data_IF_175537118038
#
_entry.id   IF_175537118038
#
_cell.length_a   1.000
_cell.length_b   1.000
_cell.length_c   1.000
_cell.angle_alpha   90.00
_cell.angle_beta   90.00
_cell.angle_gamma   90.00
#
_symmetry.space_group_name_H-M   'P 1'
#
loop_
_entity.id
_entity.type
_entity.pdbx_description
1 polymer ?
#
# COMPACT_ATOMS: atom_id res chain seq x y z
N UNK A 1 -19.85 11.64 -7.31
CA UNK A 1 -19.03 10.38 -7.59
C UNK A 1 -19.94 9.45 -7.86
N UNK A 2 -20.56 8.67 -9.31
CA UNK A 2 -21.07 7.68 -8.75
C UNK A 2 -20.80 6.34 -8.02
N UNK A 3 -21.82 5.64 -7.14
CA UNK A 3 -21.40 4.91 -6.36
C UNK A 3 -21.04 3.22 -6.92
N UNK A 4 -21.08 3.11 -8.48
CA UNK A 4 -20.41 1.95 -9.24
C UNK A 4 -18.94 2.59 -9.33
N UNK A 5 -18.53 3.36 -9.89
CA UNK A 5 -17.22 4.29 -9.95
C UNK A 5 -16.74 4.27 -8.99
N UNK A 6 -17.04 4.70 -7.47
CA UNK A 6 -16.22 4.17 -6.22
C UNK A 6 -15.74 3.22 -5.89
N UNK A 7 -16.78 1.69 -6.17
CA UNK A 7 -16.87 0.32 -5.86
C UNK A 7 -15.79 -0.16 -7.01
N UNK A 8 -15.87 0.07 -8.13
CA UNK A 8 -14.92 -0.40 -9.08
C UNK A 8 -13.58 0.46 -8.70
N UNK A 9 -13.40 0.92 -8.60
CA UNK A 9 -12.24 2.10 -8.17
C UNK A 9 -11.36 1.58 -6.61
N UNK A 10 -11.76 1.54 -5.93
CA UNK A 10 -11.63 0.88 -4.58
C UNK A 10 -11.58 -1.16 -4.74
N UNK A 11 -12.02 -1.30 -5.53
CA UNK A 11 -12.09 -2.89 -5.38
C UNK A 11 -10.36 -3.00 -6.01
N UNK A 12 -10.23 -2.31 -6.83
CA UNK A 12 -8.74 -2.60 -8.09
C UNK A 12 -7.99 -2.01 -6.61
N UNK A 13 -7.55 -0.81 -6.01
CA UNK A 13 -6.87 -0.50 -5.13
C UNK A 13 -6.69 -1.52 -4.03
N UNK A 14 -7.93 -2.16 -3.48
CA UNK A 14 -7.87 -3.57 -2.40
C UNK A 14 -6.74 -4.65 -2.99
N UNK A 15 -7.19 -5.02 -4.39
CA UNK A 15 -6.39 -5.95 -4.98
C UNK A 15 -5.08 -5.54 -4.89
N UNK A 16 -4.84 -4.39 -5.72
CA UNK A 16 -3.45 -4.33 -5.91
C UNK A 16 -2.94 -3.91 -4.80
N UNK A 17 -3.00 -3.58 -3.79
CA UNK A 17 -2.57 -3.66 -2.38
C UNK A 17 -2.22 -4.70 -1.86
N UNK A 18 -2.96 -5.75 -1.79
CA UNK A 18 -2.59 -7.23 -1.38
C UNK A 18 -2.01 -8.27 -2.47
N UNK A 19 -1.36 -7.43 -3.93
CA UNK A 19 -0.86 -8.24 -4.59
C UNK A 19 0.82 -7.79 -4.17
N UNK A 20 0.36 -6.07 -3.77
CA UNK A 20 2.39 -5.88 -3.86
C UNK A 20 2.45 -6.03 -1.97
N UNK A 21 1.55 -5.72 -1.49
CA UNK A 21 2.24 -6.43 0.19
C UNK A 21 2.57 -7.97 0.43
N UNK A 22 1.57 -8.85 -0.21
CA UNK A 22 1.23 -10.24 0.49
C UNK A 22 2.69 -10.58 0.00
N UNK A 23 3.23 -10.59 -1.48
CA UNK A 23 4.68 -11.49 -1.43
C UNK A 23 6.20 -10.69 -0.85
N UNK A 24 5.98 -9.45 -1.03
CA UNK A 24 6.91 -8.83 0.32
C UNK A 24 7.03 -9.29 1.55
N UNK A 25 5.33 -9.39 1.97
CA UNK A 25 5.34 -9.87 3.26
C UNK A 25 5.89 -11.25 3.68
N UNK A 26 5.79 -12.24 3.13
CA UNK A 26 5.52 -13.49 3.11
C UNK A 26 7.25 -14.27 2.66
N UNK A 27 7.04 -13.75 1.42
CA UNK A 27 8.16 -14.31 0.30
C UNK A 27 9.45 -12.86 0.55
N UNK A 28 10.01 -12.40 1.13
CA UNK A 28 10.55 -11.16 1.08
C UNK A 28 12.10 -11.05 0.20
N UNK A 29 12.56 -12.14 0.75
CA UNK A 29 14.24 -12.81 0.07
C UNK A 29 13.68 -12.99 -1.16
N UNK A 30 13.43 -13.81 -1.80
CA UNK A 30 12.47 -14.20 -3.61
C UNK A 30 12.68 -12.97 -4.36
N UNK A 31 11.51 -12.27 -3.30
CA UNK A 31 10.67 -10.77 -4.43
C UNK A 31 11.83 -9.85 -4.48
N UNK A 32 12.79 -9.90 -3.57
CA UNK A 32 13.77 -9.21 -3.42
C UNK A 32 14.84 -9.05 -4.64
N UNK A 33 15.58 -10.40 -4.57
CA UNK A 33 15.94 -11.05 -5.27
C UNK A 33 15.78 -10.79 -6.89
N UNK A 34 14.47 -11.08 -7.11
CA UNK A 34 13.99 -11.15 -8.68
C UNK A 34 13.73 -9.22 -8.65
N UNK A 35 13.69 -8.19 -7.83
CA UNK A 35 13.99 -7.07 -8.16
C UNK A 35 15.52 -6.45 -7.97
N UNK A 36 16.24 -7.09 -8.11
CA UNK A 36 17.78 -6.80 -7.81
C UNK A 36 18.12 -6.14 -6.61
N UNK A 37 17.53 -6.07 -5.26
CA UNK A 37 17.75 -5.44 -4.17
C UNK A 37 18.56 -6.31 -3.13
N UNK A 38 19.49 -5.61 -2.73
CA UNK A 38 20.07 -6.11 -1.69
C UNK A 38 19.69 -5.87 -0.29
N UNK A 39 19.12 -6.58 0.51
CA UNK A 39 18.33 -6.37 1.59
C UNK A 39 19.15 -6.68 2.87
N UNK A 40 19.91 -5.69 3.76
CA UNK A 40 19.81 -6.13 4.91
C UNK A 40 18.83 -6.71 6.13
N UNK A 41 19.48 -7.50 6.80
CA UNK A 41 18.38 -7.76 8.10
C UNK A 41 17.10 -6.80 8.60
N UNK A 42 18.05 -5.54 8.79
CA UNK A 42 16.97 -4.33 9.60
C UNK A 42 16.52 -3.78 8.01
N UNK A 43 16.93 -3.58 7.10
CA UNK A 43 15.97 -3.66 5.93
C UNK A 43 14.81 -4.72 5.53
N UNK A 44 15.01 -5.49 5.92
CA UNK A 44 13.82 -7.07 5.34
C UNK A 44 12.82 -6.51 6.60
N UNK A 45 13.04 -6.50 8.12
CA UNK A 45 12.25 -5.87 9.21
C UNK A 45 11.22 -4.81 8.88
N UNK A 46 11.97 -3.85 8.26
CA UNK A 46 11.15 -2.72 7.89
C UNK A 46 9.78 -2.40 6.39
N UNK A 47 10.50 -3.44 5.75
CA UNK A 47 9.99 -3.87 4.91
C UNK A 47 8.61 -4.37 5.07
N UNK A 48 8.76 -5.74 5.76
CA UNK A 48 7.68 -6.66 6.40
C UNK A 48 6.79 -5.51 7.16
N UNK A 49 6.92 -4.61 8.01
CA UNK A 49 6.36 -3.90 8.92
C UNK A 49 5.31 -3.09 7.92
N UNK A 50 5.79 -2.55 6.53
CA UNK A 50 5.44 -1.49 5.63
C UNK A 50 4.71 -2.23 5.04
N UNK A 51 4.99 -3.38 4.71
CA UNK A 51 4.02 -4.50 3.74
C UNK A 51 2.77 -4.75 4.70
N UNK A 52 2.55 -5.00 5.85
CA UNK A 52 1.99 -5.13 7.38
C UNK A 52 0.72 -3.55 6.73
N UNK A 53 1.14 -2.77 6.48
CA UNK A 53 0.36 -1.48 6.53
C UNK A 53 -0.38 -1.11 5.40
N UNK A 54 0.54 -1.51 4.55
CA UNK A 54 -0.04 -1.56 3.07
C UNK A 54 -1.02 -2.94 2.90
N UNK A 55 -0.69 -3.66 3.56
CA UNK A 55 -2.26 -5.04 3.65
C UNK A 55 -3.20 -4.10 4.43
N UNK A 56 -3.50 -3.49 5.28
CA UNK A 56 -4.17 -2.70 5.89
C UNK A 56 -4.86 -1.47 5.23
N UNK A 57 -4.04 -1.16 4.25
CA UNK A 57 -4.65 -0.14 3.38
C UNK A 57 -6.12 -1.25 2.32
N UNK A 58 -4.92 -2.29 1.91
CA UNK A 58 -6.02 -3.39 1.00
C UNK A 58 -7.46 -3.77 1.91
N UNK A 59 -6.96 -3.70 2.75
CA UNK A 59 -8.22 -3.94 3.46
C UNK A 59 -9.49 -2.92 3.64
N UNK A 60 -9.06 -1.82 4.02
CA UNK A 60 -9.43 0.19 4.15
C UNK A 60 -10.07 -0.12 2.58
N UNK A 61 -9.39 -0.18 1.62
CA UNK A 61 -10.01 0.16 0.40
C UNK A 61 -11.03 -0.90 0.00
N UNK A 62 -10.88 -2.25 0.58
CA UNK A 62 -12.04 -3.47 0.16
C UNK A 62 -13.28 -3.11 0.74
N UNK A 63 -13.55 -2.44 2.24
CA UNK A 63 -14.12 -1.79 3.33
C UNK A 63 -15.06 -1.07 2.34
N UNK A 64 -14.36 0.18 1.43
CA UNK A 64 -14.69 1.38 0.96
C UNK A 64 -15.45 0.88 -0.27
N UNK A 65 -15.13 -0.34 -1.26
CA UNK A 65 -15.43 -0.71 -1.54
C UNK A 65 -17.19 -1.57 -1.83
N UNK A 66 -17.42 -2.03 -0.74
CA UNK A 66 -18.68 -2.42 -0.37
C UNK A 66 -19.46 -1.77 -0.14
N UNK A 67 -18.96 -0.62 0.92
CA UNK A 67 -20.10 0.49 1.27
C UNK A 67 -19.07 2.24 1.16
N UNK A 68 -19.01 2.93 0.13
CA UNK A 68 -18.52 3.99 0.31
C UNK A 68 -18.97 5.18 0.83
N UNK A 69 -20.04 5.08 1.02
CA UNK A 69 -20.43 6.23 2.05
C UNK A 69 -20.33 6.44 3.33
N UNK A 70 -20.33 4.71 3.65
CA UNK A 70 -19.71 4.59 5.43
C UNK A 70 -18.54 4.65 5.43
N UNK A 71 -17.38 4.06 5.01
CA UNK A 71 -16.25 4.34 4.60
C UNK A 71 -15.37 5.25 4.49
N UNK A 72 -15.91 6.34 4.04
CA UNK A 72 -15.60 7.79 3.06
C UNK A 72 -14.16 7.50 3.96
N UNK A 73 -14.44 8.25 5.25
CA UNK A 73 -13.27 8.60 6.28
C UNK A 73 -11.49 8.40 6.08
N UNK A 74 -11.81 6.88 5.51
CA UNK A 74 -10.68 6.31 4.95
C UNK A 74 -9.67 6.37 3.76
N UNK A 75 -10.55 7.11 2.99
CA UNK A 75 -10.39 7.50 1.81
C UNK A 75 -9.26 9.04 2.03
N UNK A 76 -9.59 10.01 3.40
CA UNK A 76 -8.84 10.76 3.51
C UNK A 76 -7.55 10.23 4.19
N UNK A 77 -7.79 9.45 5.01
CA UNK A 77 -6.47 8.44 5.32
C UNK A 77 -5.45 8.14 4.51
N UNK A 78 -6.00 7.23 3.10
CA UNK A 78 -5.22 6.49 2.23
C UNK A 78 -4.69 7.82 1.12
N UNK A 79 -5.55 9.38 0.92
CA UNK A 79 -4.73 10.64 0.72
C UNK A 79 -3.35 10.65 1.52
N UNK A 80 -3.42 11.14 2.66
CA UNK A 80 -2.76 11.42 3.87
C UNK A 80 -1.36 10.80 3.62
N UNK A 81 -2.09 9.38 3.56
CA UNK A 81 -0.48 8.34 3.50
C UNK A 81 0.44 8.68 2.78
N UNK A 82 -0.42 8.43 0.96
CA UNK A 82 0.02 8.65 -0.09
C UNK A 82 0.87 10.26 -0.45
N UNK A 83 0.86 10.80 0.35
CA UNK A 83 0.93 12.05 0.10
C UNK A 83 2.14 12.66 0.90
N UNK A 84 2.26 11.68 2.08
CA UNK A 84 3.23 11.26 2.99
C UNK A 84 4.53 10.54 2.11
N UNK A 85 4.14 9.19 1.42
CA UNK A 85 5.11 8.02 1.05
C UNK A 85 5.83 9.67 0.19
N UNK A 86 4.96 9.53 -1.02
CA UNK A 86 5.47 10.94 -1.90
C UNK A 86 6.45 11.68 -1.48
N UNK A 87 6.17 12.74 -0.28
CA UNK A 87 7.05 13.57 0.50
C UNK A 87 8.09 12.95 0.48
N UNK A 88 8.11 11.49 1.21
CA UNK A 88 9.82 10.70 1.59
C UNK A 88 10.20 10.24 0.41
N UNK A 89 9.95 9.63 -0.54
CA UNK A 89 10.81 9.21 -1.04
C UNK A 89 10.85 10.37 -1.91
N UNK A 90 11.12 11.66 -2.28
CA UNK A 90 10.98 12.86 -2.59
C UNK A 90 12.26 13.55 -2.40
N UNK A 91 11.98 12.97 -0.78
CA UNK A 91 13.11 14.11 0.62
C UNK A 91 14.65 13.46 -0.28
N UNK A 92 14.44 11.78 0.22
CA UNK A 92 15.28 11.02 -0.09
C UNK A 92 16.22 11.58 -1.27
N UNK A 93 15.27 11.40 -2.74
CA UNK A 93 15.82 11.29 -3.84
C UNK A 93 16.37 12.97 -4.14
N UNK A 94 15.87 13.85 -3.33
CA UNK A 94 16.56 15.13 -3.68
C UNK A 94 18.42 15.26 -2.32
N UNK A 95 17.87 14.22 -1.42
CA UNK A 95 19.11 14.02 -0.74
C UNK A 95 20.55 13.50 -1.19
N UNK A 96 19.74 12.47 -2.09
CA UNK A 96 21.50 11.30 -2.41
C UNK A 96 20.92 10.59 -1.96
#
# INVERSE_FOLDING_TARGET
MSNAYARTLFSIAAGFNILAGLPLLVATQPVAQLMGLQITPTAGLFIQITMIVVLMFGWAYWMISRDPVRYRPYIVLGIALKILVVAVISSHWLAG
#
